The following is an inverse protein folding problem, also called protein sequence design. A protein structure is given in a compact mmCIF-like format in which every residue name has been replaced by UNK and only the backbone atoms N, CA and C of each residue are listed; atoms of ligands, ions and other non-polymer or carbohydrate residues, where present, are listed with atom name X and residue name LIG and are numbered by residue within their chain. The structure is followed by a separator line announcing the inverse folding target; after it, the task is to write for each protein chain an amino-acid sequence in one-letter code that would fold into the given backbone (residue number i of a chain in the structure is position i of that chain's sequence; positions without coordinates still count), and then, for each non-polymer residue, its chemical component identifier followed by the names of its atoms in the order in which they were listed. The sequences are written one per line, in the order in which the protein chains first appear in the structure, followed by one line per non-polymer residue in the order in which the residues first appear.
data_IF_064027514313
#
_entry.id   IF_064027514313
#
_cell.length_a   1.000
_cell.length_b   1.000
_cell.length_c   1.000
_cell.angle_alpha   90.00
_cell.angle_beta   90.00
_cell.angle_gamma   90.00
#
_symmetry.space_group_name_H-M   'P 1'
#
loop_
_entity.id
_entity.type
_entity.pdbx_description
1 polymer ?
#
# COMPACT_ATOMS: atom_id res chain seq x y z
N UNK A 1 -30.62 31.67 -15.02
CA UNK A 1 -31.02 30.38 -14.43
C UNK A 1 -29.78 29.54 -15.32
N UNK A 2 -29.05 28.72 -14.50
CA UNK A 2 -28.34 27.94 -14.84
C UNK A 2 -29.00 26.72 -14.75
N UNK A 3 -29.14 25.84 -15.52
CA UNK A 3 -30.28 24.90 -15.69
C UNK A 3 -28.93 23.81 -14.76
N UNK A 4 -29.89 23.14 -13.98
CA UNK A 4 -29.09 22.30 -13.16
C UNK A 4 -29.15 21.07 -13.94
N UNK A 5 -27.97 20.75 -14.91
CA UNK A 5 -28.31 19.32 -15.57
C UNK A 5 -28.33 18.28 -14.84
N UNK A 6 -29.50 17.40 -14.55
CA UNK A 6 -29.30 16.46 -13.68
C UNK A 6 -28.40 15.38 -14.23
N UNK A 7 -27.11 15.12 -13.79
CA UNK A 7 -26.35 14.36 -14.04
C UNK A 7 -27.11 12.79 -13.01
N UNK A 8 -27.91 12.15 -14.09
CA UNK A 8 -27.90 10.69 -14.23
C UNK A 8 -26.85 9.92 -13.78
N UNK A 9 -26.27 9.67 -12.79
CA UNK A 9 -25.37 8.37 -12.95
C UNK A 9 -24.10 9.21 -11.55
N UNK A 10 -23.14 8.63 -11.19
CA UNK A 10 -21.91 8.46 -10.97
C UNK A 10 -20.99 9.99 -11.10
N UNK A 11 -20.73 10.44 -10.15
CA UNK A 11 -19.66 11.61 -10.88
C UNK A 11 -19.10 10.93 -11.81
N UNK A 12 -18.06 11.81 -12.44
CA UNK A 12 -17.34 11.33 -13.42
C UNK A 12 -16.10 10.78 -13.11
N UNK A 13 -15.51 11.34 -12.44
CA UNK A 13 -14.06 11.30 -11.65
C UNK A 13 -14.14 10.00 -10.31
N UNK A 14 -15.13 9.96 -9.77
CA UNK A 14 -15.88 8.24 -9.12
C UNK A 14 -15.57 7.27 -10.07
N UNK A 15 -16.25 7.76 -11.37
CA UNK A 15 -17.03 6.32 -12.32
C UNK A 15 -15.43 6.19 -12.83
N UNK A 16 -14.87 7.31 -13.46
CA UNK A 16 -13.30 6.72 -13.73
C UNK A 16 -12.37 5.87 -12.81
N UNK A 17 -12.12 5.91 -11.54
CA UNK A 17 -11.35 5.60 -10.72
C UNK A 17 -12.04 3.78 -10.15
N UNK A 18 -13.42 4.09 -10.13
CA UNK A 18 -14.08 2.91 -9.80
C UNK A 18 -13.91 1.85 -11.31
N UNK A 19 -13.56 2.47 -13.00
CA UNK A 19 -13.82 1.56 -13.76
C UNK A 19 -11.89 1.51 -13.53
N UNK A 20 -11.05 1.78 -13.52
CA UNK A 20 -9.92 1.77 -13.57
C UNK A 20 -9.29 0.74 -12.21
N UNK A 21 -10.09 0.17 -11.28
CA UNK A 21 -9.98 -0.50 -9.74
C UNK A 21 -10.65 -1.67 -10.54
N UNK A 22 -11.75 -1.88 -11.10
CA UNK A 22 -12.82 -2.73 -11.76
C UNK A 22 -11.94 -3.45 -12.64
N UNK A 23 -11.43 -2.15 -13.87
CA UNK A 23 -10.29 -3.33 -14.98
C UNK A 23 -8.87 -4.21 -14.50
N UNK A 24 -8.51 -3.43 -13.35
CA UNK A 24 -7.20 -3.88 -12.38
C UNK A 24 -8.27 -5.23 -11.80
N UNK A 25 -8.63 -5.08 -11.27
CA UNK A 25 -8.90 -6.42 -10.42
C UNK A 25 -9.52 -7.82 -11.69
N UNK A 26 -10.55 -7.52 -12.26
CA UNK A 26 -10.92 -7.99 -13.64
C UNK A 26 -10.74 -9.00 -14.51
N UNK A 27 -9.58 -7.64 -14.96
CA UNK A 27 -8.65 -8.04 -16.44
C UNK A 27 -7.07 -8.13 -16.26
N UNK A 28 -6.67 -7.41 -15.37
CA UNK A 28 -5.08 -7.78 -14.98
C UNK A 28 -4.33 -8.69 -14.79
N UNK A 29 -3.48 -9.17 -14.51
CA UNK A 29 -3.06 -9.80 -13.53
C UNK A 29 -2.45 -9.60 -12.26
N UNK A 30 -2.76 -9.92 -11.08
CA UNK A 30 -2.96 -9.37 -10.18
C UNK A 30 -1.49 -9.54 -9.50
N UNK A 31 -0.94 -11.03 -9.97
CA UNK A 31 0.21 -11.18 -9.51
C UNK A 31 1.15 -10.75 -10.59
N UNK A 32 2.52 -10.42 -10.52
CA UNK A 32 3.34 -10.43 -11.66
C UNK A 32 3.88 -11.83 -12.13
N UNK A 33 3.92 -12.06 -13.29
CA UNK A 33 4.40 -12.42 -13.85
C UNK A 33 5.86 -12.81 -14.49
N UNK A 34 5.94 -13.57 -15.04
CA UNK A 34 7.65 -14.43 -15.68
C UNK A 34 8.36 -13.83 -16.77
N UNK A 35 7.74 -13.66 -17.70
CA UNK A 35 7.60 -12.54 -18.58
C UNK A 35 7.12 -11.21 -18.66
N UNK A 36 8.32 -10.16 -19.06
CA UNK A 36 7.56 -8.75 -19.45
C UNK A 36 6.03 -8.55 -19.82
N UNK A 37 5.55 -7.76 -18.76
CA UNK A 37 4.09 -7.87 -18.70
C UNK A 37 3.74 -7.33 -19.97
N UNK A 38 4.56 -6.15 -20.91
CA UNK A 38 4.90 -5.94 -21.92
C UNK A 38 4.45 -6.57 -23.41
N UNK A 39 5.35 -7.69 -23.20
CA UNK A 39 5.13 -8.71 -24.13
C UNK A 39 3.82 -9.50 -24.13
N UNK A 40 3.13 -9.77 -23.46
CA UNK A 40 1.47 -9.97 -23.43
C UNK A 40 1.49 -10.97 -23.63
N UNK A 41 2.29 -12.25 -23.78
CA UNK A 41 1.94 -13.62 -23.13
C UNK A 41 1.47 -14.08 -22.35
N UNK A 42 1.26 -13.47 -21.27
CA UNK A 42 0.06 -13.55 -19.67
C UNK A 42 -0.93 -14.24 -21.42
N UNK A 43 -1.53 -13.51 -22.04
CA UNK A 43 -3.15 -13.40 -22.66
C UNK A 43 -2.79 -14.59 -23.08
N UNK A 44 -1.75 -15.60 -23.62
CA UNK A 44 -1.83 -16.80 -24.15
C UNK A 44 -1.45 -17.82 -23.29
N UNK A 45 -0.73 -17.36 -22.17
CA UNK A 45 -0.12 -18.44 -20.93
C UNK A 45 -1.31 -18.91 -20.22
N UNK A 46 -2.67 -19.15 -20.65
CA UNK A 46 -4.20 -19.91 -19.75
C UNK A 46 -4.31 -18.49 -18.64
N UNK A 47 -4.65 -17.52 -20.01
CA UNK A 47 -5.51 -16.72 -19.37
C UNK A 47 -6.92 -17.07 -19.43
N UNK A 48 -7.80 -16.22 -18.52
CA UNK A 48 -7.45 -16.05 -17.16
C UNK A 48 -7.96 -16.62 -16.19
N UNK A 49 -7.79 -18.31 -16.35
CA UNK A 49 -8.15 -19.29 -15.16
C UNK A 49 -6.57 -19.91 -15.00
N UNK A 50 -5.44 -19.44 -15.62
CA UNK A 50 -4.12 -20.25 -15.05
C UNK A 50 -3.90 -19.54 -13.62
N UNK A 51 -3.93 -19.76 -12.39
CA UNK A 51 -3.18 -18.81 -11.47
C UNK A 51 -2.04 -17.99 -11.37
N UNK A 52 -1.10 -18.19 -12.58
CA UNK A 52 0.16 -17.41 -12.24
C UNK A 52 0.18 -16.25 -13.53
N UNK A 53 -1.23 -16.16 -14.25
CA UNK A 53 -1.47 -15.02 -14.85
C UNK A 53 -2.82 -13.90 -14.71
N UNK A 54 -3.72 -14.90 -13.62
CA UNK A 54 -5.48 -14.97 -13.30
C UNK A 54 -5.53 -13.41 -12.74
N UNK A 55 -6.77 -12.65 -13.16
CA UNK A 55 -6.78 -11.51 -12.72
C UNK A 55 -7.42 -12.49 -11.35
N UNK A 56 -7.65 -10.90 -9.90
CA UNK A 56 -7.88 -11.10 -9.04
C UNK A 56 -9.11 -12.15 -8.76
N UNK A 57 -10.02 -11.04 -9.56
CA UNK A 57 -11.73 -11.74 -9.98
C UNK A 57 -11.73 -13.04 -9.95
N UNK A 58 -11.04 -14.19 -10.76
CA UNK A 58 -10.74 -15.18 -11.18
C UNK A 58 -10.01 -16.18 -10.02
N UNK A 59 -9.01 -15.23 -9.44
CA UNK A 59 -8.11 -16.17 -8.43
C UNK A 59 -9.40 -16.37 -7.18
N UNK A 60 -10.04 -15.55 -6.93
CA UNK A 60 -11.10 -15.24 -5.55
C UNK A 60 -12.12 -16.42 -6.32
N UNK A 61 -12.80 -15.90 -7.78
CA UNK A 61 -14.10 -16.93 -8.37
C UNK A 61 -13.79 -18.38 -7.79
N UNK A 62 -12.11 -18.97 -8.42
CA UNK A 62 -11.55 -20.43 -8.12
C UNK A 62 -11.50 -20.76 -6.80
N UNK A 63 -11.40 -19.93 -5.82
CA UNK A 63 -11.00 -19.86 -4.29
C UNK A 63 -9.71 -20.34 -4.47
N UNK A 64 -8.92 -20.13 -5.22
CA UNK A 64 -7.44 -20.11 -4.94
C UNK A 64 -6.94 -19.05 -3.97
N UNK A 65 -7.07 -18.10 -3.99
CA UNK A 65 -6.98 -16.86 -3.00
C UNK A 65 -8.07 -15.74 -2.47
N UNK A 66 -8.53 -16.44 -1.75
CA UNK A 66 -10.38 -16.27 -1.04
C UNK A 66 -9.91 -14.61 -0.09
N UNK A 67 -8.69 -14.02 0.23
CA UNK A 67 -8.18 -12.73 0.41
C UNK A 67 -8.55 -11.42 -0.40
N UNK A 68 -8.62 -11.95 -1.66
CA UNK A 68 -9.12 -11.22 -2.45
C UNK A 68 -10.00 -10.72 -2.66
N UNK A 69 -10.91 -11.54 -2.74
CA UNK A 69 -12.64 -11.05 -2.29
C UNK A 69 -13.11 -9.74 -1.91
N UNK A 70 -12.69 -9.37 -0.75
CA UNK A 70 -12.62 -8.24 0.23
C UNK A 70 -12.43 -7.05 -0.66
N UNK A 71 -11.41 -6.73 -1.64
CA UNK A 71 -11.11 -5.74 -2.53
C UNK A 71 -12.08 -5.62 -3.18
N UNK A 72 -12.91 -6.41 -4.14
CA UNK A 72 -13.43 -6.54 -5.37
C UNK A 72 -14.78 -5.66 -4.54
N UNK A 73 -15.18 -6.54 -3.67
CA UNK A 73 -16.61 -5.46 -2.64
C UNK A 73 -16.54 -4.18 -2.26
N UNK A 74 -15.30 -4.02 -1.98
CA UNK A 74 -14.89 -2.57 -1.68
C UNK A 74 -15.30 -1.41 -3.21
N UNK A 75 -14.21 -2.34 -3.85
CA UNK A 75 -14.80 -1.75 -5.05
C UNK A 75 -16.45 -0.65 -5.80
N UNK A 76 -16.96 -1.68 -5.21
CA UNK A 76 -18.19 -1.88 -5.57
C UNK A 76 -19.05 -1.11 -4.93
N UNK A 77 -18.73 -0.69 -3.38
CA UNK A 77 -19.36 -0.09 -2.47
C UNK A 77 -20.06 1.64 -3.31
N UNK A 78 -18.93 2.09 -4.37
CA UNK A 78 -19.09 3.38 -4.06
C UNK A 78 -20.40 3.40 -5.34
N UNK A 79 -20.75 2.61 -5.95
CA UNK A 79 -22.34 2.11 -6.88
C UNK A 79 -23.41 2.80 -5.69
N UNK A 80 -22.97 2.80 -4.46
CA UNK A 80 -24.32 3.29 -3.45
C UNK A 80 -24.10 4.58 -3.69
N UNK A 81 -23.32 5.57 -4.24
CA UNK A 81 -23.79 6.90 -4.22
C UNK A 81 -24.36 7.24 -6.20
N UNK A 82 -25.09 6.63 -6.39
CA UNK A 82 -25.40 6.59 -7.43
C UNK A 82 -27.03 7.68 -7.18
N UNK A 83 -26.86 8.28 -8.58
CA UNK A 83 -27.60 9.40 -7.85
C UNK A 83 -27.33 10.69 -7.40
N UNK A 84 -26.53 10.20 -6.25
CA UNK A 84 -26.07 11.45 -5.33
C UNK A 84 -25.25 12.52 -5.57
N UNK A 85 -25.34 13.74 -4.62
CA UNK A 85 -24.82 14.66 -5.31
C UNK A 85 -23.47 15.04 -4.35
N UNK A 86 -22.18 15.74 -5.22
CA UNK A 86 -20.76 16.09 -4.24
C UNK A 86 -21.29 16.63 -3.15
N UNK A 87 -22.42 17.18 -2.99
CA UNK A 87 -22.55 18.20 -1.50
C UNK A 87 -23.59 17.20 -0.68
N UNK A 88 -23.47 16.39 -0.70
CA UNK A 88 -24.37 15.13 -0.01
C UNK A 88 -23.14 15.01 1.41
N UNK A 89 -23.07 15.27 2.34
CA UNK A 89 -21.88 14.88 3.41
C UNK A 89 -22.22 13.05 3.65
N UNK A 90 -22.98 12.20 2.62
CA UNK A 90 -22.48 11.24 2.57
C UNK A 90 -22.00 10.57 1.76
N UNK A 91 -21.41 11.55 0.73
CA UNK A 91 -20.68 10.99 -0.74
C UNK A 91 -19.43 11.23 -0.43
N UNK A 92 -19.14 12.21 0.28
CA UNK A 92 -17.17 12.27 1.15
C UNK A 92 -16.94 11.16 2.00
N UNK A 93 -18.25 10.81 3.21
CA UNK A 93 -17.84 10.06 4.15
C UNK A 93 -17.54 8.89 3.24
N UNK A 94 -18.00 8.22 2.44
CA UNK A 94 -18.28 6.95 1.66
C UNK A 94 -16.96 6.97 1.09
N UNK A 95 -16.63 7.66 0.44
CA UNK A 95 -15.16 7.66 -0.62
C UNK A 95 -14.37 7.79 0.37
N UNK A 96 -14.10 8.16 1.28
CA UNK A 96 -13.05 8.37 1.89
C UNK A 96 -12.74 6.81 3.05
N UNK A 97 -14.22 6.19 3.48
CA UNK A 97 -13.82 5.20 4.17
C UNK A 97 -13.86 4.23 3.54
N UNK A 98 -14.46 3.78 2.03
CA UNK A 98 -13.71 2.98 1.12
C UNK A 98 -12.69 2.99 0.34
N UNK A 99 -12.03 4.57 0.23
CA UNK A 99 -10.77 4.63 -0.15
C UNK A 99 -9.45 4.13 0.74
N UNK A 100 -10.15 4.16 1.90
CA UNK A 100 -8.97 4.44 3.35
C UNK A 100 -8.97 2.79 3.25
N UNK A 101 -9.92 1.94 3.67
CA UNK A 101 -9.94 0.94 4.26
C UNK A 101 -9.57 0.12 2.92
N UNK A 102 -10.54 -0.05 1.81
CA UNK A 102 -9.61 -0.40 0.45
C UNK A 102 -7.84 -0.60 0.19
N UNK A 103 -7.37 0.71 0.40
CA UNK A 103 -5.81 0.89 0.40
C UNK A 103 -5.31 0.18 1.62
N UNK A 104 -5.79 0.45 2.40
CA UNK A 104 -5.65 -0.09 4.08
C UNK A 104 -5.27 -1.53 3.92
N UNK A 105 -6.15 -2.55 2.91
CA UNK A 105 -6.23 -3.55 2.86
C UNK A 105 -5.22 -4.15 2.17
N UNK A 106 -5.37 -3.57 1.16
CA UNK A 106 -4.49 -3.94 0.36
C UNK A 106 -2.72 -4.17 0.50
N UNK A 107 -2.48 -3.06 1.27
CA UNK A 107 -1.15 -2.72 2.35
C UNK A 107 -0.90 -3.88 3.16
N UNK A 108 -2.22 -3.99 4.27
CA UNK A 108 -1.77 -5.23 5.24
C UNK A 108 -1.71 -6.40 3.97
N UNK A 109 -2.14 -6.98 3.40
CA UNK A 109 -2.32 -7.99 2.97
C UNK A 109 -1.01 -7.95 2.25
N UNK A 110 -0.37 -7.13 1.48
CA UNK A 110 0.88 -7.22 0.57
C UNK A 110 2.07 -7.13 1.25
N UNK A 111 1.55 -6.65 2.83
CA UNK A 111 2.86 -6.91 3.55
C UNK A 111 2.43 -8.11 4.46
N UNK A 112 1.69 -8.67 5.17
CA UNK A 112 1.14 -9.46 5.78
C UNK A 112 1.55 -11.23 5.67
N UNK A 113 1.48 -10.97 4.13
CA UNK A 113 1.23 -12.37 3.29
C UNK A 113 2.68 -12.67 2.07
N UNK A 114 3.59 -13.01 2.69
CA UNK A 114 5.06 -13.80 1.96
C UNK A 114 4.70 -14.58 1.34
N UNK A 115 6.13 -15.15 0.71
CA UNK A 115 6.39 -16.23 -0.40
C UNK A 115 6.55 -17.54 0.17
N UNK A 116 6.43 -17.61 1.43
CA UNK A 116 6.43 -18.40 2.37
C UNK A 116 5.23 -18.60 3.62
N UNK A 117 3.84 -17.72 3.71
CA UNK A 117 2.99 -17.84 3.96
C UNK A 117 2.97 -16.52 4.78
N UNK A 118 2.45 -16.46 5.80
CA UNK A 118 2.31 -15.34 7.24
C UNK A 118 3.88 -14.67 7.35
N UNK A 119 3.96 -13.33 7.01
CA UNK A 119 5.03 -12.66 6.97
C UNK A 119 5.72 -12.23 8.77
N UNK A 120 4.73 -12.48 9.37
CA UNK A 120 4.67 -11.94 10.99
C UNK A 120 4.13 -13.64 11.92
N UNK A 121 4.40 -13.88 13.26
CA UNK A 121 4.48 -14.99 13.42
C UNK A 121 3.19 -15.36 14.04
N UNK A 122 2.68 -13.89 14.63
CA UNK A 122 1.87 -13.83 15.60
C UNK A 122 0.29 -13.64 14.50
N UNK A 123 0.39 -13.26 13.21
CA UNK A 123 -0.52 -14.20 11.98
C UNK A 123 -0.75 -15.43 11.93
N UNK A 124 0.31 -16.58 12.53
CA UNK A 124 0.19 -17.71 12.39
C UNK A 124 -0.70 -18.27 13.32
N UNK A 125 -0.25 -17.25 14.68
CA UNK A 125 -1.23 -18.16 15.90
C UNK A 125 -2.64 -17.69 15.91
N UNK A 126 -2.90 -16.63 15.19
CA UNK A 126 -3.97 -15.59 15.30
C UNK A 126 -5.07 -16.63 13.94
N UNK A 127 -4.61 -17.25 12.96
CA UNK A 127 -5.53 -17.18 11.41
C UNK A 127 -5.22 -18.90 11.25
N UNK A 128 -3.73 -19.45 12.02
CA UNK A 128 -2.94 -20.66 11.89
C UNK A 128 -2.53 -20.52 10.38
N UNK A 129 -2.13 -21.37 10.10
CA UNK A 129 -0.60 -21.42 8.80
C UNK A 129 -1.97 -21.24 7.40
N UNK A 130 -1.20 -20.40 6.76
CA UNK A 130 -2.03 -20.13 5.51
C UNK A 130 -2.00 -21.16 4.45
N UNK A 131 -0.80 -22.21 4.62
CA UNK A 131 -0.84 -23.22 3.83
C UNK A 131 -0.52 -22.38 1.94
N UNK A 132 -0.14 -21.19 1.85
CA UNK A 132 -0.16 -20.54 0.95
C UNK A 132 0.51 -19.83 0.70
N UNK A 133 0.93 -19.32 -0.25
CA UNK A 133 1.99 -17.46 -0.73
C UNK A 133 1.75 -16.55 -1.56
N UNK A 134 2.06 -15.72 -1.47
CA UNK A 134 1.81 -14.52 -2.36
C UNK A 134 2.89 -13.89 -2.85
N UNK A 135 2.92 -13.98 -4.13
CA UNK A 135 3.63 -13.52 -4.64
C UNK A 135 3.90 -11.47 -4.79
N UNK A 136 4.48 -11.19 -5.99
CA UNK A 136 4.97 -9.87 -5.88
C UNK A 136 3.56 -10.01 -7.06
N UNK A 137 2.84 -8.07 -6.04
CA UNK A 137 1.49 -8.05 -6.58
C UNK A 137 2.07 -7.22 -8.01
N UNK A 138 1.40 -7.52 -9.09
CA UNK A 138 1.61 -7.72 -10.39
C UNK A 138 0.72 -5.87 -10.84
N UNK A 139 0.03 -5.43 -12.19
CA UNK A 139 -0.27 -4.57 -12.17
C UNK A 139 -1.54 -4.45 -12.38
N UNK A 140 -2.83 -5.32 -11.91
CA UNK A 140 -3.64 -5.20 -11.51
C UNK A 140 -4.19 -4.55 -9.90
N UNK A 141 -3.36 -5.44 -8.96
CA UNK A 141 -3.19 -4.56 -8.02
C UNK A 141 -2.50 -3.48 -7.83
N UNK A 142 -1.68 -2.89 -7.93
CA UNK A 142 -1.63 -1.16 -8.76
C UNK A 142 -2.77 -0.72 -8.91
N UNK A 143 -3.31 -0.88 -10.11
CA UNK A 143 -4.46 0.16 -10.43
C UNK A 143 -5.59 0.48 -9.40
N UNK A 144 -5.71 -1.21 -8.47
CA UNK A 144 -6.56 -1.11 -7.12
C UNK A 144 -6.50 -0.62 -6.28
N UNK A 145 -5.03 -0.32 -6.04
CA UNK A 145 -4.19 0.64 -5.41
C UNK A 145 -4.16 2.15 -5.47
N UNK A 146 -4.17 2.24 -6.56
CA UNK A 146 -4.37 3.94 -6.73
C UNK A 146 -5.79 4.04 -7.20
N UNK A 147 -6.65 3.49 -7.28
CA UNK A 147 -8.24 3.56 -7.53
C UNK A 147 -8.92 3.84 -6.16
N UNK A 148 -8.37 3.29 -5.17
CA UNK A 148 -8.54 3.39 -3.89
C UNK A 148 -8.23 5.11 -3.19
N UNK A 149 -7.18 4.74 -3.29
CA UNK A 149 -6.33 5.81 -3.30
C UNK A 149 -6.98 7.03 -3.66
N UNK A 150 -7.17 7.61 -5.00
CA UNK A 150 -7.88 8.82 -5.77
C UNK A 150 -9.35 8.30 -5.66
N UNK A 151 -9.73 7.77 -4.94
CA UNK A 151 -11.20 7.28 -4.49
C UNK A 151 -10.99 8.54 -3.10
N UNK A 152 -10.26 7.68 -2.16
CA UNK A 152 -10.18 8.59 -0.79
C UNK A 152 -9.69 10.29 -0.68
N UNK A 153 -8.92 10.24 -2.12
CA UNK A 153 -8.50 11.71 -2.22
C UNK A 153 -9.81 12.68 -2.66
N UNK A 154 -10.64 12.27 -3.62
CA UNK A 154 -11.81 12.73 -4.18
C UNK A 154 -12.87 12.42 -2.74
N UNK A 155 -12.92 11.94 -1.89
CA UNK A 155 -13.92 11.69 -0.64
C UNK A 155 -13.64 13.26 0.05
N UNK A 156 -12.20 13.37 0.48
CA UNK A 156 -11.62 14.63 1.05
C UNK A 156 -11.81 15.67 0.53
N UNK A 157 -11.65 15.90 -0.74
CA UNK A 157 -12.21 16.99 -1.77
C UNK A 157 -13.47 17.29 -1.81
N UNK A 158 -14.74 15.91 -1.46
CA UNK A 158 -15.55 16.21 -1.44
C UNK A 158 -16.26 17.08 0.07
N UNK A 159 -15.06 17.16 1.04
CA UNK A 159 -15.64 17.63 2.41
C UNK A 159 -14.93 18.72 2.03
N UNK A 160 -14.21 19.48 1.13
CA UNK A 160 -14.06 20.84 1.50
C UNK A 160 -12.31 20.91 1.34
N UNK A 161 -11.80 20.18 1.56
CA UNK A 161 -10.21 20.25 2.03
C UNK A 161 -9.30 21.09 0.94
N UNK A 162 -8.24 21.83 1.10
CA UNK A 162 -7.77 22.75 0.08
C UNK A 162 -8.69 22.87 -1.25
N UNK A 163 -9.96 23.44 -0.18
CA UNK A 163 -11.05 24.12 -1.06
C UNK A 163 -11.81 23.57 -2.08
N UNK A 164 -11.76 22.02 -1.90
CA UNK A 164 -12.17 21.06 -2.88
C UNK A 164 -12.08 20.90 -3.76
N UNK A 165 -10.55 21.19 -4.17
CA UNK A 165 -9.73 21.27 -5.62
C UNK A 165 -9.12 19.24 -5.18
N UNK A 166 -10.05 18.86 -6.61
CA UNK A 166 -9.39 17.41 -6.42
C UNK A 166 -8.04 16.61 -7.10
N UNK A 167 -7.35 17.73 -7.74
CA UNK A 167 -6.25 17.26 -8.69
C UNK A 167 -5.08 17.95 -7.59
N UNK A 168 -5.32 18.41 -6.64
CA UNK A 168 -4.27 18.86 -5.35
C UNK A 168 -4.31 18.08 -4.42
N UNK A 169 -5.57 17.88 -3.90
CA UNK A 169 -5.50 16.74 -2.76
C UNK A 169 -5.10 15.23 -3.72
N UNK A 170 -5.56 14.86 -4.51
CA UNK A 170 -5.21 13.49 -5.26
C UNK A 170 -3.18 13.68 -5.61
N UNK A 171 -2.84 15.03 -6.07
CA UNK A 171 -1.50 15.18 -6.25
C UNK A 171 -0.68 14.56 -4.52
N UNK A 172 -1.27 15.38 -3.33
CA UNK A 172 -0.48 15.37 -2.22
C UNK A 172 -0.77 14.29 -1.69
N UNK A 173 -1.75 13.03 -2.02
CA UNK A 173 -1.71 12.00 -1.41
C UNK A 173 -0.86 11.23 -1.83
N UNK A 174 -1.36 11.08 -3.37
CA UNK A 174 -0.08 10.26 -4.26
C UNK A 174 1.54 10.17 -3.59
N UNK A 175 1.65 11.94 -3.38
CA UNK A 175 3.25 11.98 -3.11
C UNK A 175 3.40 11.12 -1.80
N UNK A 176 2.03 11.32 -0.71
CA UNK A 176 2.51 11.18 0.73
C UNK A 176 2.41 9.29 0.55
N UNK A 177 1.89 8.87 0.07
CA UNK A 177 1.91 7.50 -0.68
C UNK A 177 3.04 6.92 -0.58
N UNK A 178 3.60 7.81 -1.71
CA UNK A 178 4.99 6.86 -2.66
C UNK A 178 6.23 7.09 -1.67
N UNK A 179 6.07 8.15 -0.77
CA UNK A 179 7.47 8.70 -0.05
C UNK A 179 6.84 7.57 1.31
N UNK A 180 5.70 7.41 1.89
CA UNK A 180 4.84 6.26 3.24
C UNK A 180 6.01 5.21 2.65
N UNK A 181 5.63 4.57 1.49
CA UNK A 181 6.27 3.37 0.89
C UNK A 181 7.58 2.54 0.37
N UNK A 182 8.43 4.00 -0.04
CA UNK A 182 9.58 3.72 -0.90
C UNK A 182 10.58 4.59 0.05
N UNK A 183 10.13 5.53 1.41
CA UNK A 183 11.19 5.94 2.26
C UNK A 183 11.12 5.15 3.84
N UNK A 184 9.65 5.88 3.96
CA UNK A 184 9.19 5.40 5.43
C UNK A 184 9.54 4.01 5.65
N UNK A 185 8.42 2.90 5.06
CA UNK A 185 8.84 1.92 5.06
C UNK A 185 9.72 0.59 5.52
N UNK A 186 10.93 0.73 4.32
CA UNK A 186 12.14 0.37 4.86
C UNK A 186 12.88 0.89 5.69
N UNK A 187 12.76 2.35 6.18
CA UNK A 187 13.16 2.98 7.62
C UNK A 187 12.65 1.74 8.39
N UNK A 188 11.10 1.87 8.66
CA UNK A 188 10.48 1.13 9.85
C UNK A 188 10.62 -0.51 9.81
N UNK A 189 11.20 -1.02 8.47
CA UNK A 189 11.62 -2.31 8.52
C UNK A 189 13.40 -2.39 8.89
N UNK A 190 13.63 -1.36 8.56
CA UNK A 190 15.49 -1.32 9.32
C UNK A 190 15.34 -1.18 11.03
N UNK A 191 14.35 -0.43 11.36
CA UNK A 191 14.25 -0.14 12.39
C UNK A 191 13.30 -1.27 13.57
N UNK A 192 12.47 -2.08 13.18
CA UNK A 192 12.16 -3.27 13.47
C UNK A 192 13.12 -4.24 13.50
N UNK A 193 13.75 -4.50 12.48
CA UNK A 193 15.18 -5.66 12.76
C UNK A 193 16.15 -5.22 13.91
N UNK A 194 16.60 -4.09 13.97
CA UNK A 194 17.15 -3.28 15.14
C UNK A 194 16.30 -4.07 16.82
N UNK A 195 15.45 -4.19 17.07
CA UNK A 195 15.15 -4.90 18.13
C UNK A 195 14.87 -6.16 18.51
N UNK A 196 14.93 -7.03 16.89
CA UNK A 196 15.36 -8.57 17.30
C UNK A 196 16.90 -8.75 18.13
N UNK A 197 16.73 -9.89 18.65
CA UNK A 197 18.05 -10.45 19.19
C UNK A 197 18.61 -11.16 18.75
N UNK A 198 20.21 -12.03 18.68
CA UNK A 198 20.23 -13.15 18.13
C UNK A 198 19.32 -14.19 18.07
N UNK A 199 18.53 -14.52 18.79
CA UNK A 199 17.71 -15.37 19.30
C UNK A 199 16.29 -15.34 19.04
N UNK A 200 15.95 -14.22 17.67
CA UNK A 200 14.84 -14.10 17.53
C UNK A 200 14.03 -13.25 18.45
N UNK A 201 14.04 -13.11 19.61
CA UNK A 201 13.08 -12.53 20.77
C UNK A 201 13.20 -10.96 20.36
N UNK A 202 12.35 -10.33 20.56
CA UNK A 202 12.13 -8.38 20.16
C UNK A 202 12.36 -7.96 21.20
N UNK A 203 13.53 -7.86 22.09
CA UNK A 203 14.01 -6.74 22.97
C UNK A 203 14.27 -5.48 22.92
N UNK A 204 13.68 -4.41 23.79
CA UNK A 204 13.84 -3.11 23.79
C UNK A 204 14.88 -2.78 24.58
N UNK A 205 15.63 -3.67 25.04
CA UNK A 205 16.91 -3.63 26.15
C UNK A 205 18.30 -3.62 24.88
N UNK A 206 18.22 -4.70 23.92
CA UNK A 206 19.33 -5.04 23.02
C UNK A 206 19.19 -3.75 22.04
N UNK A 207 18.31 -2.93 21.51
CA UNK A 207 17.97 -1.71 20.79
C UNK A 207 18.40 -0.50 21.56
N UNK A 208 18.63 -0.74 22.79
CA UNK A 208 19.00 0.52 22.83
C UNK A 208 20.82 0.43 23.22
N UNK A 209 21.08 -0.82 23.46
CA UNK A 209 22.47 -1.06 23.29
C UNK A 209 23.56 -1.33 22.43
N UNK A 210 22.55 -1.27 21.11
CA UNK A 210 22.68 -0.98 19.84
C UNK A 210 23.21 0.78 19.14
N UNK A 211 21.41 1.44 19.79
CA UNK A 211 21.87 2.50 19.70
C UNK A 211 22.73 3.60 20.62
N UNK A 212 23.76 3.12 21.77
CA UNK A 212 24.10 3.98 22.62
C UNK A 212 25.77 2.90 22.57
N UNK A 213 25.56 2.17 21.16
CA UNK A 213 27.09 1.42 21.64
C UNK A 213 28.51 2.23 21.08
N UNK A 214 29.30 2.08 22.04
CA UNK A 214 30.49 2.90 21.47
C UNK A 214 31.13 2.86 20.13
N UNK A 215 30.90 2.15 19.30
CA UNK A 215 30.47 2.20 17.72
C UNK A 215 30.27 3.54 17.10
N UNK A 216 28.75 3.76 17.49
CA UNK A 216 28.59 5.34 17.18
C UNK A 216 28.76 6.56 17.45
N UNK A 217 28.96 6.33 19.13
CA UNK A 217 29.10 7.37 20.07
C UNK A 217 30.46 7.77 20.55
N UNK A 218 31.44 6.72 20.16
CA UNK A 218 32.70 6.60 20.99
C UNK A 218 33.39 7.80 20.95
N UNK A 219 33.77 8.18 22.00
CA UNK A 219 35.45 9.12 21.38
C UNK A 219 36.55 9.21 21.42
N UNK A 220 36.92 7.56 20.92
CA UNK A 220 37.88 7.13 21.61
C UNK A 220 39.09 7.66 20.68
N UNK A 221 38.88 8.86 19.78
CA UNK A 221 39.65 9.38 18.85
C UNK A 221 40.55 10.75 19.95
N UNK A 222 40.01 11.16 21.17
CA UNK A 222 40.31 12.03 22.14
C UNK A 222 41.51 11.64 23.06
N UNK A 223 41.13 9.98 23.32
CA UNK A 223 41.94 9.61 24.42
C UNK A 223 42.83 8.44 23.94
N UNK A 224 42.62 7.92 22.67
CA UNK A 224 43.58 6.66 22.19
C UNK A 224 43.99 7.03 20.64
N UNK A 225 44.80 6.42 19.95
CA UNK A 225 44.93 6.74 18.56
C UNK A 225 44.04 5.85 17.57
N UNK A 226 42.88 5.49 17.87
CA UNK A 226 41.52 5.04 17.09
C UNK A 226 40.64 5.95 16.70
N UNK A 227 40.02 5.34 15.52
CA UNK A 227 38.99 6.48 15.17
C UNK A 227 37.93 6.85 16.16
N UNK A 228 36.98 7.89 15.79
CA UNK A 228 35.95 8.29 16.20
C UNK A 228 34.26 7.37 15.96
N UNK A 229 33.64 7.41 17.07
CA UNK A 229 32.32 6.77 16.65
C UNK A 229 31.43 7.75 15.62
N UNK A 230 31.12 6.59 14.70
CA UNK A 230 30.47 7.43 13.56
C UNK A 230 29.41 8.69 13.39
N UNK A 231 29.11 8.78 14.85
CA UNK A 231 28.10 9.70 14.86
C UNK A 231 28.93 11.36 14.78
N UNK A 232 30.11 11.29 15.71
CA UNK A 232 30.83 12.05 15.80
C UNK A 232 32.43 12.32 14.32
N UNK A 233 32.34 11.56 14.04
CA UNK A 233 32.44 11.74 13.03
C UNK A 233 31.58 12.22 11.47
N UNK A 234 30.71 11.96 11.48
CA UNK A 234 29.59 12.81 10.39
C UNK A 234 29.37 14.11 11.07
N UNK A 235 28.95 14.09 12.49
CA UNK A 235 29.14 15.53 12.97
C UNK A 235 30.88 16.68 12.77
N UNK A 236 31.70 16.13 12.56
CA UNK A 236 32.90 16.84 12.68
C UNK A 236 32.57 17.13 10.69
N UNK A 237 32.48 16.13 9.67
CA UNK A 237 32.79 16.49 8.72
C UNK A 237 31.12 17.38 7.78
N UNK A 238 30.50 17.45 8.68
CA UNK A 238 29.10 18.43 8.57
C UNK A 238 29.74 20.03 8.72
N UNK A 239 30.15 20.07 9.95
CA UNK A 239 31.30 21.67 10.53
C UNK A 239 32.26 21.98 9.70
N UNK A 240 32.87 21.29 8.92
CA UNK A 240 34.32 21.07 8.61
C UNK A 240 34.10 21.66 6.76
N UNK A 241 32.97 21.16 6.58
CA UNK A 241 32.69 21.79 5.01
C UNK A 241 31.64 22.51 5.06
#
# INVERSE_FOLDING_TARGET
MRQHKEVHGLHPTVTLWVAVGLIGFAVLPWYGTDSNFFTLSWLLDGYPFDGDVAPALFLALQGEKPWLAPVGLLLLVPFLLWNRQKNDPFFGRLLIAVGAIGFAYLMLQGFAIGLRGWRFEWLTALFGELGDRQFGMGYGAMLCAGAFLFLFSVGLAGRGVVGGDVFVVSTIAFVITVVALFIFMPILQMLANAMITQEGTYSLSSFVEKIFSERLWGIGCVTQNIGCGVAWNSLFLAILV
#
